data_IF_839682696744
#
_entry.id   IF_839682696744
#
_cell.length_a   1.000
_cell.length_b   1.000
_cell.length_c   1.000
_cell.angle_alpha   90.00
_cell.angle_beta   90.00
_cell.angle_gamma   90.00
#
_symmetry.space_group_name_H-M   'P 1'
#
loop_
_entity.id
_entity.type
_entity.pdbx_description
1 polymer ?
#
# COMPACT_ATOMS: atom_id res chain seq x y z
N UNK A 1 41.52 -8.37 -57.04
CA UNK A 1 40.60 -7.97 -55.61
C UNK A 1 39.59 -9.03 -55.57
N UNK A 2 39.62 -10.57 -55.70
CA UNK A 2 38.96 -11.28 -55.36
C UNK A 2 39.55 -11.72 -54.23
N UNK A 3 40.29 -12.47 -53.69
CA UNK A 3 41.31 -12.91 -52.22
C UNK A 3 40.54 -12.63 -50.90
N UNK A 4 40.89 -10.63 -51.12
CA UNK A 4 40.00 -10.43 -49.95
C UNK A 4 38.87 -10.32 -49.39
N UNK A 5 37.45 -10.89 -50.57
CA UNK A 5 35.73 -11.45 -50.02
C UNK A 5 35.88 -12.50 -49.51
N UNK A 6 37.28 -13.74 -49.51
CA UNK A 6 37.13 -14.93 -48.86
C UNK A 6 37.88 -14.96 -47.35
N UNK A 7 38.83 -14.05 -47.37
CA UNK A 7 39.09 -13.49 -45.82
C UNK A 7 38.23 -12.94 -45.52
N UNK A 8 37.56 -11.88 -45.05
CA UNK A 8 36.09 -11.85 -44.96
C UNK A 8 35.34 -12.38 -44.42
N UNK A 9 34.89 -13.34 -45.69
CA UNK A 9 33.57 -14.50 -45.58
C UNK A 9 34.49 -15.55 -43.90
N UNK A 10 35.46 -15.95 -44.33
CA UNK A 10 36.31 -16.91 -43.52
C UNK A 10 36.28 -16.16 -41.92
N UNK A 11 36.57 -15.23 -41.68
CA UNK A 11 36.15 -14.70 -40.39
C UNK A 11 34.59 -14.19 -40.22
N UNK A 12 33.99 -14.17 -41.06
CA UNK A 12 32.78 -14.25 -40.27
C UNK A 12 32.12 -15.48 -39.98
N UNK A 13 32.36 -16.45 -40.64
CA UNK A 13 31.92 -17.58 -40.49
C UNK A 13 32.36 -18.55 -39.31
N UNK A 14 34.02 -18.11 -38.62
CA UNK A 14 34.42 -18.05 -37.54
C UNK A 14 33.78 -18.00 -36.29
N UNK A 15 33.40 -16.44 -36.39
CA UNK A 15 32.67 -16.24 -35.05
C UNK A 15 31.17 -16.36 -35.16
N UNK A 16 30.53 -16.63 -36.24
CA UNK A 16 29.11 -17.51 -36.28
C UNK A 16 29.02 -19.16 -35.91
N UNK A 17 30.27 -19.55 -36.17
CA UNK A 17 30.80 -20.96 -35.27
C UNK A 17 30.95 -21.14 -34.11
N UNK A 18 31.97 -20.12 -33.37
CA UNK A 18 32.15 -19.74 -31.90
C UNK A 18 30.86 -19.30 -31.64
N UNK A 19 29.71 -18.47 -31.89
CA UNK A 19 28.68 -18.02 -31.16
C UNK A 19 27.81 -19.17 -31.26
N UNK A 20 27.49 -19.97 -32.30
CA UNK A 20 26.57 -21.34 -32.05
C UNK A 20 26.87 -22.14 -31.25
N UNK A 21 28.17 -21.90 -30.30
CA UNK A 21 28.83 -23.20 -29.55
C UNK A 21 28.13 -22.81 -27.87
N UNK A 22 26.84 -22.03 -27.91
CA UNK A 22 26.38 -21.11 -26.80
C UNK A 22 25.16 -21.63 -25.95
N UNK A 23 24.34 -22.39 -26.80
CA UNK A 23 23.15 -22.18 -26.55
C UNK A 23 22.54 -23.85 -26.84
N UNK A 24 22.87 -24.59 -26.20
CA UNK A 24 22.14 -25.74 -25.53
C UNK A 24 22.39 -26.06 -24.54
N UNK A 25 22.02 -26.15 -23.29
CA UNK A 25 22.88 -27.08 -22.05
C UNK A 25 20.77 -27.24 -21.81
N UNK A 26 20.55 -28.54 -22.06
CA UNK A 26 19.90 -29.32 -21.69
C UNK A 26 19.90 -29.89 -20.10
N UNK A 27 19.83 -29.08 -19.09
CA UNK A 27 20.17 -29.51 -17.67
C UNK A 27 18.38 -30.53 -17.36
N UNK A 28 18.23 -31.40 -17.76
CA UNK A 28 17.66 -32.21 -17.73
C UNK A 28 18.67 -33.49 -16.90
N UNK A 29 19.44 -33.53 -16.14
CA UNK A 29 19.85 -34.49 -15.73
C UNK A 29 18.83 -35.52 -14.06
N UNK A 30 18.33 -36.30 -14.53
CA UNK A 30 17.96 -37.46 -13.61
C UNK A 30 19.24 -37.23 -12.95
N UNK A 31 19.42 -37.19 -11.57
CA UNK A 31 20.51 -37.74 -10.95
C UNK A 31 19.60 -39.21 -10.31
N UNK A 32 20.04 -40.31 -10.93
CA UNK A 32 19.76 -41.61 -10.02
C UNK A 32 20.38 -41.43 -9.02
N UNK A 33 19.45 -41.69 -7.46
CA UNK A 33 19.92 -41.90 -6.62
C UNK A 33 20.73 -42.53 -6.09
N UNK A 34 21.77 -42.24 -6.03
CA UNK A 34 22.81 -43.45 -6.08
C UNK A 34 23.14 -42.55 -4.10
N UNK A 35 21.97 -42.74 -3.24
CA UNK A 35 22.05 -42.70 -1.58
C UNK A 35 23.87 -44.09 -1.12
N UNK A 36 24.76 -43.48 -1.35
CA UNK A 36 25.98 -43.77 -0.57
C UNK A 36 25.13 -44.14 0.93
N UNK A 37 25.42 -45.08 1.89
CA UNK A 37 24.60 -45.06 3.44
C UNK A 37 25.32 -43.55 3.73
N UNK A 38 25.40 -42.55 4.26
CA UNK A 38 25.57 -41.78 5.14
C UNK A 38 25.34 -41.94 6.67
N UNK A 39 26.92 -42.08 6.55
CA UNK A 39 26.72 -42.33 8.46
C UNK A 39 26.45 -41.30 9.49
N UNK A 40 25.45 -41.69 10.25
CA UNK A 40 24.54 -40.44 10.88
C UNK A 40 25.76 -39.39 12.11
N UNK A 41 26.76 -38.98 11.28
CA UNK A 41 27.92 -38.38 12.02
C UNK A 41 27.66 -36.68 11.55
N UNK A 42 27.40 -36.55 10.77
CA UNK A 42 27.15 -35.04 9.95
C UNK A 42 25.97 -34.14 10.27
N UNK A 43 25.22 -34.78 11.25
CA UNK A 43 24.53 -33.65 11.54
C UNK A 43 24.67 -32.49 12.73
N UNK A 44 25.22 -31.87 12.11
CA UNK A 44 26.05 -30.32 12.33
C UNK A 44 24.16 -29.30 11.81
N UNK A 45 23.65 -29.00 12.55
CA UNK A 45 22.54 -28.27 12.40
C UNK A 45 22.66 -26.99 11.93
N UNK A 46 22.25 -26.25 10.69
CA UNK A 46 22.77 -24.97 10.30
C UNK A 46 22.07 -23.71 11.47
N UNK A 47 22.84 -22.78 11.65
CA UNK A 47 22.00 -21.72 12.79
C UNK A 47 21.34 -20.54 12.16
N UNK A 48 20.37 -20.69 12.73
CA UNK A 48 19.32 -19.48 13.15
C UNK A 48 19.68 -18.66 13.04
N UNK A 49 19.69 -17.02 12.35
CA UNK A 49 19.88 -15.71 13.14
C UNK A 49 18.87 -14.91 12.89
N UNK A 50 18.03 -14.78 13.72
CA UNK A 50 16.89 -13.46 13.77
C UNK A 50 15.73 -14.39 12.38
N UNK A 51 15.48 -13.79 11.58
CA UNK A 51 14.48 -13.71 10.24
C UNK A 51 15.80 -15.07 8.82
N UNK A 52 16.52 -15.21 9.28
CA UNK A 52 17.98 -15.13 8.39
C UNK A 52 17.72 -17.06 8.98
N UNK A 53 17.43 -17.90 8.05
CA UNK A 53 17.77 -19.42 8.46
C UNK A 53 18.83 -19.63 7.58
N UNK A 54 19.92 -19.85 7.98
CA UNK A 54 21.31 -20.54 7.04
C UNK A 54 21.26 -22.04 6.61
N UNK A 55 20.61 -22.09 5.44
CA UNK A 55 20.77 -23.45 4.49
C UNK A 55 22.02 -24.09 4.88
N UNK A 56 22.17 -25.55 4.79
CA UNK A 56 23.13 -26.33 4.82
C UNK A 56 24.35 -25.59 3.63
N UNK A 57 24.43 -24.91 2.71
CA UNK A 57 25.44 -24.68 1.76
C UNK A 57 25.33 -23.27 1.91
N UNK A 58 24.90 -22.69 2.90
CA UNK A 58 25.17 -20.78 3.09
C UNK A 58 24.07 -19.85 2.46
N UNK A 59 22.88 -20.87 2.08
CA UNK A 59 22.23 -20.07 1.56
C UNK A 59 21.20 -19.37 2.42
N UNK A 60 20.74 -18.08 1.99
CA UNK A 60 19.91 -17.27 3.38
C UNK A 60 18.49 -17.29 2.55
N UNK A 61 18.18 -18.53 3.33
CA UNK A 61 16.86 -18.67 3.18
C UNK A 61 15.63 -17.24 3.61
N UNK A 62 15.14 -16.35 2.93
CA UNK A 62 14.39 -15.34 3.82
C UNK A 62 12.97 -15.95 3.21
N UNK A 63 12.08 -16.52 4.07
CA UNK A 63 11.10 -16.66 4.28
C UNK A 63 10.15 -15.59 3.90
N UNK A 64 9.49 -15.51 2.55
CA UNK A 64 8.72 -14.84 2.42
C UNK A 64 7.30 -14.50 3.00
N UNK A 65 7.20 -13.57 4.26
CA UNK A 65 5.67 -13.08 4.74
C UNK A 65 4.64 -12.62 3.97
N UNK A 66 3.67 -13.47 3.48
CA UNK A 66 2.67 -12.87 3.33
C UNK A 66 1.43 -11.98 4.20
N UNK A 67 1.53 -11.00 4.64
CA UNK A 67 0.41 -10.48 5.31
C UNK A 67 -1.10 -11.22 5.26
N UNK A 68 -1.27 -12.09 6.18
CA UNK A 68 -2.74 -12.22 6.20
C UNK A 68 -3.72 -11.74 6.48
N UNK A 69 -3.23 -10.29 6.92
CA UNK A 69 -4.21 -9.37 7.09
C UNK A 69 -4.95 -8.94 6.22
N UNK A 70 -6.60 -8.35 6.42
CA UNK A 70 -7.28 -7.75 5.28
C UNK A 70 -6.45 -6.88 4.64
N UNK A 71 -6.61 -6.75 3.15
CA UNK A 71 -6.23 -5.41 2.77
C UNK A 71 -7.00 -4.60 2.84
N UNK A 72 -6.14 -3.47 3.58
CA UNK A 72 -7.10 -1.90 3.86
C UNK A 72 -8.35 -1.41 3.13
N UNK A 73 -9.41 -1.05 3.35
CA UNK A 73 -10.54 -0.85 2.79
C UNK A 73 -10.30 0.46 2.39
N UNK A 74 -9.98 1.36 1.47
CA UNK A 74 -9.67 2.56 0.63
C UNK A 74 -10.91 3.82 0.54
N UNK A 75 -12.02 2.73 0.91
CA UNK A 75 -13.72 3.58 0.35
C UNK A 75 -13.90 3.71 1.70
N UNK A 76 -14.66 5.04 1.59
CA UNK A 76 -15.32 6.07 2.56
C UNK A 76 -16.51 4.77 3.56
N UNK A 77 -16.56 5.04 4.00
CA UNK A 77 -17.70 3.95 5.00
C UNK A 77 -18.63 4.64 5.69
N UNK A 78 -19.82 4.47 5.30
CA UNK A 78 -21.40 5.21 5.16
C UNK A 78 -21.76 4.14 6.54
N UNK A 79 -21.88 4.82 7.62
CA UNK A 79 -22.33 4.10 8.82
C UNK A 79 -23.59 4.94 9.74
N UNK A 80 -24.60 4.50 9.71
CA UNK A 80 -25.98 5.04 10.55
C UNK A 80 -26.27 4.91 12.04
N UNK A 81 -26.12 5.65 12.69
CA UNK A 81 -26.08 6.15 13.97
C UNK A 81 -27.30 4.76 14.78
N UNK A 82 -26.80 3.98 15.25
CA UNK A 82 -28.16 2.92 16.68
C UNK A 82 -28.51 3.85 17.32
N UNK A 83 -29.39 3.20 18.10
CA UNK A 83 -29.83 4.09 19.29
C UNK A 83 -29.07 3.77 20.14
N UNK A 84 -28.59 4.80 21.14
CA UNK A 84 -27.46 4.61 21.99
C UNK A 84 -26.21 4.77 21.60
N UNK A 85 -25.80 4.35 20.25
CA UNK A 85 -24.47 4.91 20.00
C UNK A 85 -23.90 6.49 20.22
N UNK A 86 -22.92 6.54 20.83
CA UNK A 86 -21.70 7.82 21.14
C UNK A 86 -20.87 7.35 20.22
N UNK A 87 -20.28 9.23 19.78
CA UNK A 87 -19.10 9.66 19.00
C UNK A 87 -17.96 8.24 19.90
N UNK A 88 -17.37 8.45 20.77
CA UNK A 88 -16.49 7.48 21.55
C UNK A 88 -16.55 6.00 20.95
N UNK A 89 -17.92 5.38 21.20
CA UNK A 89 -18.05 4.21 20.71
C UNK A 89 -17.82 3.12 19.54
N UNK A 90 -18.25 4.29 18.50
CA UNK A 90 -18.24 4.50 16.79
C UNK A 90 -16.59 4.33 16.69
N UNK A 91 -16.37 5.28 17.34
CA UNK A 91 -14.40 5.51 17.04
C UNK A 91 -13.74 4.60 17.24
N UNK A 92 -13.97 3.75 18.48
CA UNK A 92 -13.27 1.97 18.84
C UNK A 92 -13.57 1.63 18.25
N UNK A 93 -14.82 1.60 18.11
CA UNK A 93 -15.11 -0.07 17.01
C UNK A 93 -14.56 0.38 15.63
N UNK A 94 -14.28 1.72 14.98
CA UNK A 94 -13.92 1.69 13.85
C UNK A 94 -12.35 1.96 13.87
N UNK A 95 -11.45 2.07 14.79
CA UNK A 95 -10.44 2.37 15.55
C UNK A 95 -10.09 3.82 15.00
N UNK A 96 -10.98 4.45 14.63
CA UNK A 96 -10.32 5.95 14.41
C UNK A 96 -10.47 6.96 15.49
N UNK A 97 -10.23 8.38 15.47
CA UNK A 97 -10.51 8.97 16.46
C UNK A 97 -11.72 10.06 16.95
N UNK A 98 -11.98 10.58 17.28
CA UNK A 98 -13.40 11.51 17.56
C UNK A 98 -13.50 12.56 16.98
N UNK A 99 -12.07 12.94 16.48
CA UNK A 99 -11.48 14.23 15.35
C UNK A 99 -11.80 13.81 14.34
N UNK A 100 -11.59 12.79 13.80
CA UNK A 100 -11.45 12.27 12.09
C UNK A 100 -13.24 11.70 11.87
N UNK A 101 -14.05 11.66 12.65
CA UNK A 101 -15.79 11.36 12.40
C UNK A 101 -16.02 13.01 12.57
N UNK A 102 -15.39 14.07 13.50
CA UNK A 102 -16.27 15.53 12.90
C UNK A 102 -15.81 16.19 12.15
N UNK A 103 -14.22 15.84 11.71
CA UNK A 103 -13.63 16.31 10.39
C UNK A 103 -14.80 15.69 9.07
N UNK A 104 -15.12 14.55 8.95
CA UNK A 104 -15.87 13.78 7.98
C UNK A 104 -17.25 13.94 7.82
N UNK A 105 -17.70 14.86 8.58
CA UNK A 105 -18.58 15.26 9.22
C UNK A 105 -19.16 16.67 9.34
N UNK A 106 -18.97 17.19 8.57
CA UNK A 106 -18.87 19.10 9.18
C UNK A 106 -20.85 19.48 9.14
N UNK A 107 -20.91 20.00 10.46
CA UNK A 107 -22.23 20.37 10.88
C UNK A 107 -22.72 19.45 11.70
N UNK A 108 -21.74 18.32 12.11
CA UNK A 108 -22.18 17.60 13.46
C UNK A 108 -22.80 17.82 14.55
N UNK A 109 -24.00 17.60 15.27
CA UNK A 109 -24.49 18.35 16.38
C UNK A 109 -24.58 17.08 17.55
N UNK A 110 -24.39 17.05 18.69
CA UNK A 110 -24.60 16.24 19.72
C UNK A 110 -25.94 16.55 20.72
N UNK A 111 -26.60 15.75 21.22
CA UNK A 111 -26.50 14.28 20.88
C UNK A 111 -26.69 13.30 19.60
N UNK A 112 -25.76 12.51 18.93
CA UNK A 112 -26.31 12.14 18.17
C UNK A 112 -27.55 11.53 18.24
N UNK A 113 -28.35 11.29 17.33
CA UNK A 113 -29.74 10.75 16.41
C UNK A 113 -29.79 9.36 16.02
N UNK A 114 -30.34 9.07 16.20
CA UNK A 114 -30.43 7.39 15.55
C UNK A 114 -31.43 7.62 14.33
N UNK A 115 -30.30 6.66 13.55
CA UNK A 115 -30.88 7.01 12.16
C UNK A 115 -29.79 7.86 11.28
N UNK A 116 -29.18 8.39 12.15
CA UNK A 116 -28.26 9.83 11.56
C UNK A 116 -27.24 9.03 10.53
N UNK A 117 -27.07 9.32 9.55
CA UNK A 117 -25.72 8.93 8.49
C UNK A 117 -24.34 9.49 9.01
N UNK A 118 -23.63 8.87 9.29
CA UNK A 118 -22.12 9.64 9.30
C UNK A 118 -21.20 8.78 8.31
N UNK A 119 -20.26 10.08 8.01
CA UNK A 119 -19.06 9.44 7.01
C UNK A 119 -17.78 8.98 7.63
N UNK A 120 -17.33 8.09 7.38
CA UNK A 120 -16.03 7.73 8.27
C UNK A 120 -15.15 7.01 7.30
N UNK A 121 -13.66 7.89 8.12
CA UNK A 121 -12.80 7.53 6.96
C UNK A 121 -12.20 5.93 7.61
N UNK A 122 -11.54 5.28 6.77
CA UNK A 122 -11.48 4.00 7.13
C UNK A 122 -9.66 4.00 7.38
N UNK A 123 -8.83 4.95 7.11
CA UNK A 123 -7.69 4.88 7.39
C UNK A 123 -8.03 6.23 8.21
N UNK A 124 -6.40 6.89 8.51
CA UNK A 124 -6.33 8.34 9.65
C UNK A 124 -6.36 9.35 8.62
N UNK A 125 -7.55 10.13 8.34
CA UNK A 125 -8.09 10.96 7.38
C UNK A 125 -9.45 11.71 7.75
N UNK A 126 -9.57 12.38 6.34
CA UNK A 126 -11.09 13.02 6.45
C UNK A 126 -11.69 12.70 4.84
N UNK A 127 -13.22 12.34 5.42
CA UNK A 127 -13.68 12.18 4.13
C UNK A 127 -14.39 13.27 3.96
N UNK A 128 -14.64 13.56 2.35
CA UNK A 128 -14.88 14.95 1.74
C UNK A 128 -16.13 14.24 0.61
N UNK A 129 -17.13 14.72 0.50
CA UNK A 129 -17.92 14.86 -0.55
C UNK A 129 -17.73 16.40 -1.98
N UNK A 130 -17.07 15.27 -2.66
CA UNK A 130 -16.55 16.85 -3.83
C UNK A 130 -18.12 17.07 -4.44
N UNK A 131 -17.38 18.64 -4.63
CA UNK A 131 -18.47 19.64 -4.33
C UNK A 131 -18.35 20.09 -5.87
N UNK A 132 -19.13 20.96 -6.78
CA UNK A 132 -19.16 21.36 -8.31
C UNK A 132 -18.22 22.80 -7.53
N UNK A 133 -17.01 22.57 -8.62
CA UNK A 133 -16.18 23.57 -9.00
C UNK A 133 -14.85 22.78 -7.62
N UNK A 134 -14.93 22.04 -6.85
CA UNK A 134 -13.30 21.24 -6.51
C UNK A 134 -12.86 20.15 -7.29
N UNK A 135 -11.65 20.58 -7.51
CA UNK A 135 -10.48 20.16 -7.95
C UNK A 135 -9.36 19.20 -7.11
N UNK A 136 -8.48 18.29 -7.36
CA UNK A 136 -7.91 17.68 -6.41
C UNK A 136 -6.31 18.32 -5.95
N UNK A 137 -6.00 19.63 -6.60
CA UNK A 137 -5.45 20.36 -6.39
C UNK A 137 -5.89 21.58 -5.40
N UNK A 138 -6.78 21.72 -5.44
CA UNK A 138 -7.90 22.64 -4.36
C UNK A 138 -8.31 22.11 -3.21
N UNK A 139 -8.68 20.92 -3.42
CA UNK A 139 -8.50 19.93 -1.89
C UNK A 139 -7.17 19.98 -1.21
N UNK A 140 -5.94 19.40 -1.86
CA UNK A 140 -5.07 19.07 -1.64
C UNK A 140 -4.52 20.28 -0.70
N UNK A 141 -4.51 21.59 -1.76
CA UNK A 141 -3.99 23.05 -0.72
C UNK A 141 -5.10 22.98 0.18
N UNK A 142 -6.43 22.69 0.13
CA UNK A 142 -7.11 23.33 1.82
C UNK A 142 -7.00 21.89 2.74
N UNK A 143 -6.57 20.81 2.58
CA UNK A 143 -6.24 20.33 3.63
C UNK A 143 -4.61 20.03 3.82
N UNK A 144 -3.93 20.95 2.91
CA UNK A 144 -2.62 20.45 3.36
C UNK A 144 -1.68 19.26 3.15
N UNK A 145 -2.64 18.87 2.03
CA UNK A 145 -2.00 17.12 1.61
C UNK A 145 -1.16 17.11 0.36
N UNK A 146 -0.50 16.50 -0.25
CA UNK A 146 -0.02 16.24 -1.47
C UNK A 146 -1.27 15.93 -2.48
N UNK A 147 -1.37 16.20 -3.72
CA UNK A 147 -2.19 16.16 -4.75
C UNK A 147 -2.19 14.71 -5.27
N UNK A 148 -1.47 14.22 -5.62
CA UNK A 148 -0.71 12.60 -5.28
C UNK A 148 -1.29 11.69 -4.94
N UNK A 149 -1.00 12.22 -3.32
CA UNK A 149 -1.26 11.72 -2.35
C UNK A 149 -3.21 11.43 -1.94
N UNK A 150 -4.07 12.22 -2.77
CA UNK A 150 -5.61 12.29 -2.92
C UNK A 150 -5.84 11.27 -3.86
N UNK A 151 -5.01 11.43 -5.16
CA UNK A 151 -5.49 10.98 -6.45
C UNK A 151 -4.94 9.06 -6.06
N UNK A 152 -3.35 8.94 -5.78
CA UNK A 152 -2.91 8.03 -5.31
C UNK A 152 -4.32 7.09 -4.28
N UNK A 153 -4.64 7.39 -3.29
CA UNK A 153 -5.07 6.94 -2.44
C UNK A 153 -6.58 6.51 -2.59
N UNK A 154 -7.29 7.35 -3.29
CA UNK A 154 -8.44 7.05 -4.07
C UNK A 154 -8.52 6.24 -5.30
N UNK A 155 -7.72 5.70 -6.02
CA UNK A 155 -7.33 5.24 -7.49
C UNK A 155 -8.23 6.18 -8.19
N UNK A 156 -7.88 7.38 -8.40
CA UNK A 156 -8.58 8.65 -9.39
C UNK A 156 -7.48 8.53 -10.62
N UNK A 157 -7.74 8.77 -11.51
CA UNK A 157 -6.68 8.58 -12.79
C UNK A 157 -6.89 10.02 -13.47
N UNK A 158 -7.90 10.15 -13.48
CA UNK A 158 -8.46 11.57 -14.64
C UNK A 158 -8.38 12.73 -13.07
N UNK A 159 -8.33 13.96 -13.42
CA UNK A 159 -8.09 14.92 -12.33
C UNK A 159 -9.23 15.45 -12.46
N UNK A 160 -10.37 15.38 -13.29
CA UNK A 160 -11.68 16.00 -13.27
C UNK A 160 -12.37 15.07 -12.16
N UNK A 161 -12.55 15.51 -11.24
CA UNK A 161 -13.58 15.25 -9.89
C UNK A 161 -14.86 15.23 -10.01
N UNK A 162 -15.61 14.02 -9.95
CA UNK A 162 -17.17 14.15 -10.30
C UNK A 162 -18.01 14.74 -9.06
N UNK A 163 -18.84 15.81 -9.12
CA UNK A 163 -19.44 16.20 -7.57
C UNK A 163 -20.28 14.89 -7.45
N UNK A 164 -20.49 15.01 -6.31
CA UNK A 164 -20.89 13.82 -5.47
C UNK A 164 -20.53 12.74 -5.07
N UNK A 165 -19.15 12.69 -5.69
CA UNK A 165 -17.83 11.98 -5.20
C UNK A 165 -17.33 11.54 -4.06
N UNK A 166 -17.25 10.63 -2.91
CA UNK A 166 -16.67 10.44 -1.85
C UNK A 166 -15.68 9.66 -2.00
N UNK A 167 -14.32 11.07 -1.42
CA UNK A 167 -12.90 10.78 -1.16
C UNK A 167 -12.48 10.64 0.09
N UNK A 168 -11.61 10.22 -0.05
CA UNK A 168 -10.58 10.32 1.27
C UNK A 168 -9.69 10.81 1.07
N UNK A 169 -9.38 11.79 2.33
CA UNK A 169 -7.99 12.52 2.37
C UNK A 169 -7.14 12.01 3.69
N UNK A 170 -6.02 10.99 3.07
CA UNK A 170 -5.38 11.00 4.02
C UNK A 170 -4.22 12.19 4.81
N UNK A 171 -4.52 11.90 6.13
CA UNK A 171 -3.83 13.20 6.97
C UNK A 171 -3.19 12.28 8.25
N UNK A 172 -2.41 13.69 8.79
CA UNK A 172 -1.36 12.51 9.69
C UNK A 172 -2.41 12.80 10.81
N UNK A 173 -2.64 11.63 11.77
CA UNK A 173 -3.58 11.58 12.80
C UNK A 173 -3.33 12.66 14.07
N UNK A 174 -2.03 12.90 13.98
CA UNK A 174 -1.69 13.77 15.12
C UNK A 174 -1.71 15.46 15.14
N UNK A 175 -1.85 16.38 13.98
CA UNK A 175 -1.70 16.88 13.43
C UNK A 175 -3.06 17.03 12.69
N UNK A 176 -3.38 16.42 12.35
CA UNK A 176 -4.75 16.72 11.22
C UNK A 176 -4.54 17.28 10.16
N UNK A 177 -5.37 17.63 9.77
CA UNK A 177 -5.36 18.63 8.06
C UNK A 177 -5.00 19.96 8.25
N UNK A 178 -4.12 20.20 7.75
CA UNK A 178 -3.70 21.38 7.59
C UNK A 178 -4.75 22.53 6.86
N UNK A 179 -5.66 23.44 7.65
CA UNK A 179 -6.23 23.90 7.06
C UNK A 179 -5.81 24.63 6.49
N UNK A 180 -6.09 25.55 4.81
CA UNK A 180 -5.05 26.83 4.08
C UNK A 180 -5.35 28.42 5.39
N UNK A 181 -5.84 27.83 6.37
CA UNK A 181 -6.22 29.07 7.33
C UNK A 181 -4.89 29.28 8.27
N UNK A 182 -4.03 27.85 8.12
CA UNK A 182 -3.18 27.96 9.29
C UNK A 182 -3.40 27.44 11.00
N UNK A 183 -4.62 27.04 10.84
CA UNK A 183 -5.26 26.69 11.96
C UNK A 183 -4.98 24.82 11.53
N UNK A 184 -4.71 24.07 13.06
CA UNK A 184 -4.99 22.60 13.08
C UNK A 184 -6.28 23.04 13.01
N UNK A 185 -7.03 21.95 12.17
CA UNK A 185 -8.59 21.97 12.62
C UNK A 185 -9.40 21.23 13.39
N UNK A 186 -9.33 22.63 14.42
CA UNK A 186 -9.85 22.55 15.69
C UNK A 186 -11.38 23.10 15.52
N UNK A 187 -12.17 22.29 15.52
CA UNK A 187 -13.85 22.99 15.43
C UNK A 187 -13.98 22.83 16.81
N UNK A 188 -13.23 22.01 17.89
CA UNK A 188 -13.78 21.48 19.35
C UNK A 188 -12.57 21.48 20.31
N UNK A 189 -12.08 22.32 21.34
CA UNK A 189 -11.78 22.44 22.14
C UNK A 189 -11.91 21.01 22.96
N UNK A 190 -11.32 20.10 23.20
CA UNK A 190 -11.25 18.68 24.16
C UNK A 190 -12.76 19.44 25.17
N UNK A 191 -12.38 20.48 25.93
CA UNK A 191 -13.27 20.79 26.85
C UNK A 191 -14.91 21.32 26.53
N UNK A 192 -15.25 21.28 25.08
CA UNK A 192 -16.64 21.54 24.87
C UNK A 192 -17.40 20.34 24.84
N UNK A 193 -16.88 19.05 24.94
CA UNK A 193 -16.97 17.55 25.03
C UNK A 193 -18.03 17.62 26.31
N UNK A 194 -18.11 18.14 27.28
CA UNK A 194 -18.45 18.05 28.48
C UNK A 194 -19.45 19.06 29.31
#
# INVERSE_FOLDING_TARGET
MRRYRYASHAAVLLVAVAMSGYGAVDLNTSLAARAGAVDARAAAEGGQFGDVLLGRDSTIIKAVSIPIAPLPNHKPIRYTVQAADTLDSIARVHGITLRQITWSNPGLRLPLKAGQTLKLPPVPGVVVVVKNGDSPASLAAFYGVDETTILGFNHIRDPDLIPGLMIVIPVDPQTGPNLNNGAPADPMDPGALF
#
